data_IF_758551391467
#
_entry.id   IF_758551391467
#
_cell.length_a   1.000
_cell.length_b   1.000
_cell.length_c   1.000
_cell.angle_alpha   90.00
_cell.angle_beta   90.00
_cell.angle_gamma   90.00
#
_symmetry.space_group_name_H-M   'P 1'
#
loop_
_entity.id
_entity.type
_entity.pdbx_description
1 polymer ?
#
# COMPACT_ATOMS: atom_id res chain seq x y z
N UNK A 1 17.70 -32.50 -28.58
CA UNK A 1 18.35 -30.55 -28.94
C UNK A 1 16.52 -30.47 -28.45
N UNK A 2 16.52 -29.97 -27.06
CA UNK A 2 17.14 -29.22 -26.34
C UNK A 2 16.27 -27.72 -26.65
N UNK A 3 15.25 -27.22 -26.26
CA UNK A 3 14.62 -26.37 -25.60
C UNK A 3 14.92 -24.80 -25.60
N UNK A 4 13.52 -24.25 -25.88
CA UNK A 4 13.91 -23.16 -25.38
C UNK A 4 12.15 -22.62 -25.27
N UNK A 5 11.57 -23.58 -24.43
CA UNK A 5 10.35 -22.57 -23.44
C UNK A 5 10.66 -21.36 -23.31
N UNK A 6 9.84 -20.21 -24.38
CA UNK A 6 10.36 -18.72 -23.68
C UNK A 6 9.24 -19.22 -23.05
N UNK A 7 10.00 -18.45 -21.69
CA UNK A 7 9.50 -18.34 -20.40
C UNK A 7 8.50 -17.29 -20.73
N UNK A 8 7.02 -16.94 -21.04
CA UNK A 8 5.69 -16.18 -20.97
C UNK A 8 5.57 -16.86 -19.81
N UNK A 9 6.16 -16.04 -18.74
CA UNK A 9 5.80 -16.10 -16.78
C UNK A 9 6.15 -14.73 -16.70
N UNK A 10 5.74 -13.74 -15.77
CA UNK A 10 6.31 -12.86 -14.74
C UNK A 10 6.28 -11.21 -15.71
N UNK A 11 4.36 -11.26 -16.30
CA UNK A 11 4.00 -9.87 -16.43
C UNK A 11 2.89 -9.87 -16.67
N UNK A 12 1.81 -11.00 -16.34
CA UNK A 12 0.08 -10.20 -16.19
C UNK A 12 0.86 -9.07 -15.39
N UNK A 13 0.40 -7.75 -16.51
CA UNK A 13 0.01 -6.54 -15.63
C UNK A 13 -1.48 -6.58 -15.19
N UNK A 14 -1.62 -6.20 -14.14
CA UNK A 14 -2.11 -6.69 -13.38
C UNK A 14 -3.43 -5.29 -13.81
N UNK A 15 -4.60 -5.56 -14.53
CA UNK A 15 -5.41 -4.56 -14.85
C UNK A 15 -6.20 -3.87 -13.79
N UNK A 16 -5.22 -3.60 -13.20
CA UNK A 16 -5.79 -2.72 -11.55
C UNK A 16 -5.12 -1.32 -12.46
N UNK A 17 -6.85 -0.60 -12.98
CA UNK A 17 -6.03 0.70 -12.91
C UNK A 17 -6.53 1.97 -11.26
N UNK A 18 -5.51 1.84 -10.61
CA UNK A 18 -5.91 2.95 -9.30
C UNK A 18 -6.76 3.97 -9.78
N UNK A 19 -7.89 3.39 -8.61
CA UNK A 19 -9.23 4.66 -9.18
C UNK A 19 -8.78 6.00 -8.80
N UNK A 20 -9.40 7.06 -9.68
CA UNK A 20 -9.47 8.62 -8.82
C UNK A 20 -9.44 9.21 -6.98
N UNK A 21 -10.34 8.13 -6.86
CA UNK A 21 -10.57 8.19 -5.09
C UNK A 21 -10.46 7.14 -4.59
N UNK A 22 -9.93 7.37 -3.29
CA UNK A 22 -9.73 6.44 -1.67
C UNK A 22 -11.00 5.25 -1.43
N UNK A 23 -11.95 5.98 -1.92
CA UNK A 23 -13.05 5.54 -1.49
C UNK A 23 -13.84 4.24 -2.26
N UNK A 24 -13.20 4.45 -3.60
CA UNK A 24 -13.47 3.54 -4.80
C UNK A 24 -12.19 2.52 -4.88
N UNK A 25 -10.91 2.46 -4.23
CA UNK A 25 -9.82 1.35 -3.83
C UNK A 25 -10.43 1.03 -2.62
N UNK A 26 -10.54 1.39 -1.54
CA UNK A 26 -11.28 1.03 -0.37
C UNK A 26 -12.83 -0.01 -1.00
N UNK A 27 -13.17 0.34 -1.46
CA UNK A 27 -14.28 -0.80 -2.64
C UNK A 27 -14.02 -1.91 -3.01
N UNK A 28 -12.98 -1.58 -3.75
CA UNK A 28 -12.27 -2.51 -4.63
C UNK A 28 -11.69 -3.90 -4.12
N UNK A 29 -11.09 -3.04 -2.75
CA UNK A 29 -10.54 -3.84 -1.39
C UNK A 29 -11.47 -4.78 -0.99
N UNK A 30 -12.95 -4.37 -0.40
CA UNK A 30 -13.69 -4.69 0.63
C UNK A 30 -14.24 -5.95 -1.05
N UNK A 31 -14.24 -5.60 -2.14
CA UNK A 31 -14.63 -6.82 -2.98
C UNK A 31 -13.90 -7.94 -3.12
N UNK A 32 -12.47 -7.95 -3.24
CA UNK A 32 -11.73 -8.86 -3.41
C UNK A 32 -11.73 -9.58 -1.57
N UNK A 33 -12.08 -9.01 -1.02
CA UNK A 33 -12.35 -9.81 0.27
C UNK A 33 -13.34 -10.61 0.69
N UNK A 34 -14.31 -9.89 0.00
CA UNK A 34 -16.12 -10.78 0.25
C UNK A 34 -15.49 -11.98 -0.86
N UNK A 35 -15.44 -11.71 -1.90
CA UNK A 35 -15.03 -12.45 -3.35
C UNK A 35 -13.92 -13.77 -2.34
N UNK A 36 -13.20 -13.67 -1.45
CA UNK A 36 -12.27 -14.57 -1.26
C UNK A 36 -12.92 -15.15 0.12
N UNK A 37 -14.01 -14.47 0.52
CA UNK A 37 -14.76 -14.76 2.14
C UNK A 37 -14.04 -15.04 3.28
N UNK A 38 -12.54 -13.98 3.18
CA UNK A 38 -12.07 -13.92 4.11
C UNK A 38 -11.51 -12.10 4.40
N UNK A 39 -11.66 -11.29 5.93
CA UNK A 39 -11.53 -9.96 5.50
C UNK A 39 -10.21 -9.42 6.11
N UNK A 40 -9.20 -10.30 4.53
CA UNK A 40 -7.93 -9.67 4.56
C UNK A 40 -7.83 -8.98 3.56
N UNK A 41 -6.72 -8.14 3.93
CA UNK A 41 -6.50 -6.81 2.14
C UNK A 41 -5.52 -8.20 1.67
N UNK A 42 -6.09 -7.89 -0.05
CA UNK A 42 -5.17 -8.60 -0.86
C UNK A 42 -4.19 -7.74 -1.45
N UNK A 43 -2.88 -8.43 -1.20
CA UNK A 43 -1.52 -7.78 -1.22
C UNK A 43 -1.21 -7.24 -2.66
N UNK A 44 -1.78 -8.04 -3.03
CA UNK A 44 -1.31 -7.87 -5.04
C UNK A 44 -2.33 -6.41 -5.81
N UNK A 45 -3.54 -6.62 -5.03
CA UNK A 45 -4.39 -5.56 -5.01
C UNK A 45 -3.82 -3.99 -4.77
N UNK A 46 -2.96 -3.91 -3.50
CA UNK A 46 -2.38 -3.04 -2.79
C UNK A 46 -1.35 -2.73 -3.64
N UNK A 47 -0.18 -3.57 -4.11
CA UNK A 47 1.18 -3.48 -4.88
C UNK A 47 0.56 -2.85 -6.47
N UNK A 48 -0.65 -3.36 -6.97
CA UNK A 48 -0.90 -3.02 -8.35
C UNK A 48 -0.91 -1.30 -7.90
N UNK A 49 -1.87 -0.97 -6.94
CA UNK A 49 -1.88 0.41 -6.64
C UNK A 49 -0.96 0.81 -6.50
N UNK A 50 -0.24 0.84 -5.91
CA UNK A 50 1.18 1.97 -5.15
C UNK A 50 2.34 1.02 -6.55
N UNK A 51 1.58 0.68 -7.74
CA UNK A 51 2.54 0.36 -8.81
C UNK A 51 4.44 -0.38 -8.23
N UNK A 52 3.85 -0.91 -7.35
CA UNK A 52 5.63 -1.61 -6.80
C UNK A 52 4.84 -3.50 -7.56
N UNK A 53 6.46 -3.61 -7.36
CA UNK A 53 6.07 -5.53 -7.37
C UNK A 53 6.00 -6.20 -5.88
N UNK A 54 5.47 -7.28 -6.18
CA UNK A 54 5.12 -8.47 -4.78
C UNK A 54 6.47 -8.15 -4.06
N UNK A 55 8.07 -8.18 -4.78
CA UNK A 55 8.77 -8.22 -4.01
C UNK A 55 9.10 -7.50 -2.75
N UNK A 56 9.11 -5.90 -3.56
CA UNK A 56 8.99 -4.79 -3.10
C UNK A 56 8.51 -4.67 -1.53
N UNK A 57 6.78 -5.10 -2.21
CA UNK A 57 6.09 -4.92 -0.88
C UNK A 57 6.21 -6.17 -0.11
N UNK A 58 6.76 -7.28 -0.47
CA UNK A 58 7.29 -8.21 0.13
C UNK A 58 8.48 -7.67 1.87
N UNK A 59 9.68 -7.20 0.56
CA UNK A 59 10.47 -6.29 1.79
C UNK A 59 9.58 -5.01 2.64
N UNK A 60 9.31 -4.41 2.23
CA UNK A 60 8.16 -3.52 3.10
C UNK A 60 7.52 -3.61 4.08
N UNK A 61 6.68 -5.42 3.84
CA UNK A 61 6.54 -6.00 4.94
C UNK A 61 7.15 -6.58 5.98
N UNK A 62 8.31 -6.30 5.51
CA UNK A 62 9.67 -7.48 6.35
C UNK A 62 9.22 -9.10 6.68
N UNK A 63 8.42 -9.72 5.16
CA UNK A 63 8.41 -11.07 4.90
C UNK A 63 8.46 -11.66 3.84
N UNK A 64 8.64 -13.02 3.91
CA UNK A 64 9.35 -13.55 2.29
C UNK A 64 8.40 -13.36 1.65
N UNK A 65 8.73 -13.10 0.01
CA UNK A 65 7.44 -13.15 -0.75
C UNK A 65 7.13 -14.26 -1.24
N UNK A 66 7.59 -15.70 -0.52
CA UNK A 66 6.49 -16.75 -0.51
C UNK A 66 5.26 -16.80 0.41
N UNK A 67 5.47 -16.07 1.67
CA UNK A 67 4.55 -15.93 2.32
C UNK A 67 3.62 -14.56 2.10
N UNK A 68 4.00 -13.56 0.58
CA UNK A 68 2.77 -13.22 0.28
C UNK A 68 1.58 -14.36 -0.25
N UNK A 69 1.86 -15.04 -1.31
CA UNK A 69 1.68 -15.60 -1.84
C UNK A 69 0.95 -17.15 -0.81
N UNK A 70 1.32 -17.75 -0.52
CA UNK A 70 1.36 -18.65 0.17
C UNK A 70 0.49 -18.26 1.90
N UNK A 71 0.84 -16.89 2.31
CA UNK A 71 -0.08 -17.34 3.46
C UNK A 71 -0.27 -15.32 3.80
N UNK A 72 -1.44 -14.67 2.84
CA UNK A 72 -1.95 -13.58 2.99
C UNK A 72 -2.16 -13.23 4.04
N UNK A 73 -2.86 -14.21 5.12
CA UNK A 73 -3.12 -13.66 6.40
C UNK A 73 -1.98 -13.76 7.51
N UNK A 74 -0.86 -13.34 6.83
CA UNK A 74 0.48 -13.16 7.95
C UNK A 74 0.24 -11.94 8.74
N UNK A 75 0.21 -11.97 9.73
CA UNK A 75 0.04 -10.49 10.84
C UNK A 75 0.90 -9.19 10.93
N UNK A 76 2.33 -10.18 10.17
CA UNK A 76 3.42 -8.67 9.50
C UNK A 76 2.56 -8.00 8.49
N UNK A 77 2.63 -8.78 7.44
CA UNK A 77 1.86 -8.06 6.26
C UNK A 77 0.35 -7.63 5.97
N UNK A 78 -0.16 -8.21 6.97
CA UNK A 78 -1.63 -7.67 7.23
C UNK A 78 -1.97 -6.52 8.47
N UNK A 79 -0.67 -6.49 8.82
CA UNK A 79 -0.19 -4.82 9.75
C UNK A 79 0.34 -3.66 8.94
N UNK A 80 1.06 -4.19 8.09
CA UNK A 80 1.88 -3.21 6.89
C UNK A 80 0.69 -2.27 6.40
N UNK A 81 -0.42 -3.53 5.77
CA UNK A 81 -1.44 -3.15 4.61
C UNK A 81 -2.45 -2.52 5.55
N UNK A 82 -2.61 -2.60 6.42
CA UNK A 82 -3.74 -1.51 7.44
C UNK A 82 -3.38 -0.35 7.74
N UNK A 83 -1.57 0.16 7.96
CA UNK A 83 -1.54 0.95 8.64
C UNK A 83 -0.90 1.75 7.63
N UNK A 84 -0.82 1.20 6.03
CA UNK A 84 -0.38 2.50 5.15
C UNK A 84 -1.87 2.93 4.62
N UNK A 85 -2.78 1.77 4.57
CA UNK A 85 -4.42 1.98 4.20
C UNK A 85 -4.84 3.32 5.03
N UNK A 86 -4.54 2.96 6.61
CA UNK A 86 -4.93 4.38 7.23
C UNK A 86 -4.42 5.64 6.60
N UNK A 87 -2.74 5.58 6.35
CA UNK A 87 -2.11 6.54 6.00
C UNK A 87 -2.55 7.11 4.89
N UNK A 88 -2.62 6.46 4.21
CA UNK A 88 -3.12 7.19 2.88
C UNK A 88 -4.90 7.37 2.54
N UNK A 89 -5.92 6.96 3.50
CA UNK A 89 -7.16 7.52 4.04
C UNK A 89 -6.92 8.98 4.36
N UNK A 90 -5.80 9.13 5.16
CA UNK A 90 -5.91 10.49 6.03
C UNK A 90 -5.11 11.34 5.23
N UNK A 91 -4.20 10.90 4.46
CA UNK A 91 -3.61 11.77 3.16
C UNK A 91 -5.06 11.81 2.24
N UNK A 92 -5.32 11.26 1.76
CA UNK A 92 -6.90 11.61 0.74
C UNK A 92 -7.56 12.79 1.30
N UNK A 93 -7.82 12.34 2.94
CA UNK A 93 -8.77 13.16 2.86
C UNK A 93 -8.49 15.03 2.76
N UNK A 94 -6.93 14.78 3.20
CA UNK A 94 -6.62 16.07 3.08
C UNK A 94 -6.47 16.80 1.70
N UNK A 95 -5.42 16.12 0.99
CA UNK A 95 -5.10 15.96 -0.61
C UNK A 95 -6.39 16.12 -1.45
N UNK A 96 -7.38 15.52 -1.07
CA UNK A 96 -8.91 15.62 -2.31
C UNK A 96 -8.60 14.30 -3.27
N UNK A 97 -7.55 14.16 -3.55
CA UNK A 97 -6.63 13.06 -4.50
C UNK A 97 -6.30 12.14 -3.88
N UNK A 98 -6.87 11.21 -4.63
CA UNK A 98 -5.94 9.51 -4.22
C UNK A 98 -4.40 9.34 -4.69
N UNK A 99 -4.69 9.85 -6.12
CA UNK A 99 -2.78 9.76 -6.48
C UNK A 99 -1.85 10.65 -6.37
N UNK A 100 -2.55 11.87 -5.62
CA UNK A 100 -1.66 12.57 -5.00
C UNK A 100 -1.57 12.07 -3.53
N UNK A 101 -2.51 11.63 -2.76
CA UNK A 101 -1.81 10.48 -1.95
C UNK A 101 -1.05 9.27 -2.09
N UNK A 102 -0.95 8.91 -3.02
CA UNK A 102 -0.21 7.86 -3.73
C UNK A 102 1.40 8.19 -3.78
N UNK A 103 1.14 9.12 -4.37
CA UNK A 103 2.30 9.95 -4.78
C UNK A 103 3.19 10.34 -3.59
N UNK A 104 2.77 11.50 -2.70
CA UNK A 104 2.83 11.82 -1.50
C UNK A 104 3.19 10.84 -0.52
N UNK A 105 2.34 9.35 -0.76
CA UNK A 105 3.14 7.99 0.43
C UNK A 105 4.15 7.61 0.10
N UNK A 106 4.72 7.15 -1.47
CA UNK A 106 5.93 6.74 -1.83
C UNK A 106 7.14 7.76 -2.33
N UNK A 107 6.68 8.70 -2.38
CA UNK A 107 7.80 9.68 -2.94
C UNK A 107 8.47 10.93 -2.44
N UNK A 108 7.16 11.48 -1.44
CA UNK A 108 7.39 12.71 -0.63
C UNK A 108 8.28 12.36 0.36
N UNK A 109 9.59 12.89 0.80
CA UNK A 109 10.27 12.84 1.94
C UNK A 109 10.05 13.51 3.54
N UNK A 110 9.46 13.32 4.33
CA UNK A 110 9.26 14.30 5.19
C UNK A 110 9.92 14.93 6.28
N UNK A 111 10.27 16.24 6.13
CA UNK A 111 11.84 16.74 6.89
C UNK A 111 11.32 16.64 8.54
N UNK A 112 10.24 16.39 9.11
CA UNK A 112 10.06 15.90 10.63
C UNK A 112 10.59 14.76 11.02
N UNK A 113 10.76 14.18 9.78
CA UNK A 113 11.28 12.27 9.73
C UNK A 113 12.45 12.29 9.18
N UNK A 114 13.43 12.74 9.37
CA UNK A 114 14.67 12.80 8.71
C UNK A 114 14.85 12.55 7.43
N UNK A 115 13.83 13.26 6.81
CA UNK A 115 13.42 12.82 5.47
C UNK A 115 13.35 11.50 4.89
N UNK A 116 12.85 10.85 5.89
CA UNK A 116 11.71 9.31 5.48
C UNK A 116 10.34 9.53 4.65
N UNK A 117 10.43 8.62 3.35
CA UNK A 117 8.94 8.69 3.25
C UNK A 117 7.82 8.01 4.04
N UNK A 118 6.70 8.43 3.62
CA UNK A 118 5.52 7.63 4.93
C UNK A 118 5.61 6.23 4.44
N UNK A 119 5.99 6.09 3.17
CA UNK A 119 6.21 4.30 2.99
C UNK A 119 6.90 3.95 3.98
N UNK A 120 8.00 4.34 3.90
CA UNK A 120 9.74 4.12 4.91
C UNK A 120 9.29 3.85 6.62
N UNK A 121 8.68 4.76 6.89
CA UNK A 121 7.90 5.12 8.02
C UNK A 121 6.68 4.10 8.38
N UNK A 122 5.89 3.89 7.39
CA UNK A 122 5.18 2.52 7.69
C UNK A 122 5.74 1.17 7.62
N UNK A 123 6.99 1.49 7.09
CA UNK A 123 7.68 -0.03 7.43
C UNK A 123 8.62 -0.06 8.46
N UNK A 124 8.97 0.89 8.83
CA UNK A 124 9.30 0.80 10.20
C UNK A 124 8.46 1.03 11.37
N UNK A 125 7.43 0.44 11.10
CA UNK A 125 6.40 0.44 11.86
C UNK A 125 5.93 1.74 12.64
N UNK A 126 6.05 2.92 12.17
CA UNK A 126 5.97 4.32 12.56
C UNK A 126 4.85 4.94 12.15
N UNK A 127 3.52 4.07 11.87
CA UNK A 127 2.41 4.89 11.36
C UNK A 127 1.80 5.58 12.23
N UNK A 128 1.38 5.10 13.24
CA UNK A 128 0.95 6.32 14.21
C UNK A 128 1.43 7.35 14.37
N UNK A 129 2.99 7.79 14.53
CA UNK A 129 3.54 8.97 14.08
C UNK A 129 3.13 9.84 13.02
N UNK A 130 3.22 9.15 11.92
CA UNK A 130 2.65 10.04 10.71
C UNK A 130 0.88 10.44 11.15
N UNK A 131 0.62 9.32 11.45
CA UNK A 131 -1.25 9.97 11.34
C UNK A 131 -1.45 10.89 12.61
N UNK A 132 -0.87 11.28 13.70
CA UNK A 132 -0.44 12.27 14.60
C UNK A 132 0.44 13.52 13.35
N UNK A 133 1.32 13.28 12.77
CA UNK A 133 1.68 14.23 12.10
C UNK A 133 0.65 14.73 10.90
N UNK A 134 -0.07 13.97 10.08
CA UNK A 134 -1.04 14.58 9.10
C UNK A 134 -2.19 15.36 9.69
N UNK A 135 -2.63 14.53 10.89
CA UNK A 135 -3.86 15.16 11.97
C UNK A 135 -3.22 16.85 12.40
N UNK A 136 -1.82 16.40 12.99
CA UNK A 136 -1.51 18.12 13.10
C UNK A 136 -1.82 19.76 12.20
N UNK A 137 -1.15 18.73 10.97
CA UNK A 137 -0.86 19.51 9.81
C UNK A 137 -2.82 20.27 9.15
N UNK A 138 -3.45 19.06 9.61
CA UNK A 138 -5.10 19.81 9.23
C UNK A 138 -5.50 20.78 10.18
N UNK A 139 -5.05 20.68 11.58
CA UNK A 139 -5.28 21.29 12.92
C UNK A 139 -4.79 22.74 12.94
N UNK A 140 -3.38 23.10 12.10
CA UNK A 140 -2.87 23.72 11.81
C UNK A 140 -3.13 24.97 10.67
N UNK A 141 -3.73 24.10 9.60
CA UNK A 141 -4.10 24.59 8.04
C UNK A 141 -6.05 25.02 8.46
N UNK A 142 -6.49 24.57 9.50
CA UNK A 142 -7.78 25.38 10.12
C UNK A 142 -7.45 26.72 11.46
N UNK A 143 -6.45 26.18 11.67
CA UNK A 143 -6.42 27.53 12.83
C UNK A 143 -6.09 28.92 12.11
#
# INVERSE_FOLDING_TARGET
MAIDTVKESLNESSGYLVPDSFERFLADLKGAARKDRHPLINPKLFASALSIDIQTLANQAHVHRTTISRAQGAEKLQRYLRDALRVLGAAADINGDFHDALFWFRNEPLSAFDYKTPEQLVSEGRAEDLLRYVQALQAGVVG
#
